data_IF_950871234059
#
_entry.id   IF_950871234059
#
_cell.length_a   1.000
_cell.length_b   1.000
_cell.length_c   1.000
_cell.angle_alpha   90.00
_cell.angle_beta   90.00
_cell.angle_gamma   90.00
#
_symmetry.space_group_name_H-M   'P 1'
#
loop_
_entity.id
_entity.type
_entity.pdbx_description
1 polymer ?
#
# COMPACT_ATOMS: atom_id res chain seq x y z
N UNK A 1 -4.14 -24.47 -6.32
CA UNK A 1 -2.85 -24.33 -7.56
C UNK A 1 -1.82 -24.37 -7.22
N UNK A 2 -1.00 -23.81 -5.54
CA UNK A 2 0.14 -23.71 -5.22
C UNK A 2 1.19 -25.22 -4.75
N UNK A 3 0.14 -26.01 -4.93
CA UNK A 3 0.48 -27.60 -3.89
C UNK A 3 1.02 -28.19 -5.17
N UNK A 4 0.55 -28.04 -6.69
CA UNK A 4 0.75 -28.60 -8.03
C UNK A 4 1.95 -28.07 -8.36
N UNK A 5 2.88 -27.15 -7.89
CA UNK A 5 4.07 -26.50 -8.87
C UNK A 5 5.30 -27.13 -8.05
N UNK A 6 6.25 -27.57 -9.43
CA UNK A 6 7.57 -28.00 -9.12
C UNK A 6 8.27 -26.95 -7.73
N UNK A 7 9.17 -27.43 -6.86
CA UNK A 7 9.99 -26.73 -5.84
C UNK A 7 11.00 -25.72 -6.54
N UNK A 8 10.96 -25.86 -8.08
CA UNK A 8 11.51 -24.93 -8.69
C UNK A 8 10.84 -23.70 -9.14
N UNK A 9 9.85 -23.89 -8.93
CA UNK A 9 8.44 -22.87 -10.13
C UNK A 9 8.47 -21.96 -8.55
N UNK A 10 8.39 -22.79 -7.34
CA UNK A 10 8.10 -21.88 -5.93
C UNK A 10 9.49 -21.31 -5.73
N UNK A 11 10.78 -21.64 -6.00
CA UNK A 11 11.58 -20.73 -5.57
C UNK A 11 11.72 -19.64 -6.53
N UNK A 12 11.01 -19.70 -7.64
CA UNK A 12 11.06 -18.88 -9.12
C UNK A 12 10.31 -17.35 -8.37
N UNK A 13 9.40 -18.14 -8.17
CA UNK A 13 7.86 -17.31 -7.73
C UNK A 13 8.63 -16.40 -6.41
N UNK A 14 8.77 -16.74 -4.99
CA UNK A 14 9.76 -16.76 -3.79
C UNK A 14 10.48 -15.38 -4.14
N UNK A 15 11.57 -15.81 -5.36
CA UNK A 15 12.94 -14.63 -5.94
C UNK A 15 11.80 -13.52 -6.52
N UNK A 16 11.23 -13.54 -7.40
CA UNK A 16 10.13 -12.80 -8.03
C UNK A 16 9.49 -11.57 -6.99
N UNK A 17 8.66 -12.47 -6.30
CA UNK A 17 8.23 -11.44 -5.12
C UNK A 17 9.42 -10.55 -4.28
N UNK A 18 10.82 -11.02 -3.92
CA UNK A 18 11.64 -10.60 -3.31
C UNK A 18 12.06 -9.42 -4.25
N UNK A 19 12.19 -9.51 -5.63
CA UNK A 19 12.85 -8.16 -6.66
C UNK A 19 11.57 -7.44 -6.86
N UNK A 20 10.27 -7.84 -6.59
CA UNK A 20 9.21 -6.80 -6.51
C UNK A 20 9.78 -6.03 -5.61
N UNK A 21 10.08 -6.57 -4.49
CA UNK A 21 9.70 -5.66 -3.05
C UNK A 21 11.05 -4.81 -3.00
N UNK A 22 11.85 -5.24 -3.32
CA UNK A 22 13.54 -4.73 -3.67
C UNK A 22 13.22 -3.35 -4.29
N UNK A 23 13.00 -3.94 -5.26
CA UNK A 23 12.51 -2.27 -6.67
C UNK A 23 11.43 -1.38 -6.14
N UNK A 24 10.04 -2.04 -5.54
CA UNK A 24 9.77 -1.07 -4.85
C UNK A 24 10.35 0.02 -3.44
N UNK A 25 11.40 -1.07 -2.72
CA UNK A 25 12.11 -0.23 -1.62
C UNK A 25 13.24 0.96 -2.50
N UNK A 26 13.67 0.80 -3.22
CA UNK A 26 14.35 1.64 -4.93
C UNK A 26 13.46 2.53 -5.13
N UNK A 27 12.57 2.59 -5.02
CA UNK A 27 11.75 3.42 -5.49
C UNK A 27 10.87 4.32 -4.37
N UNK A 28 10.86 3.51 -3.33
CA UNK A 28 10.68 4.27 -2.35
C UNK A 28 11.73 5.22 -1.19
N UNK A 29 12.78 5.26 -1.74
CA UNK A 29 13.82 5.81 -1.01
C UNK A 29 13.36 7.32 -1.78
N UNK A 30 12.80 7.64 -2.37
CA UNK A 30 12.48 9.39 -2.78
C UNK A 30 10.86 9.91 -2.21
N UNK A 31 10.30 8.57 -0.95
CA UNK A 31 9.53 9.53 -0.82
C UNK A 31 9.58 9.49 0.92
N UNK A 32 8.59 10.44 1.27
CA UNK A 32 8.64 11.30 2.11
C UNK A 32 7.48 10.66 2.89
N UNK A 33 7.88 10.16 4.23
CA UNK A 33 6.86 9.61 5.12
C UNK A 33 6.35 10.35 6.26
N UNK A 34 5.42 11.00 6.01
CA UNK A 34 4.79 12.06 7.40
C UNK A 34 3.41 10.93 7.82
N UNK A 35 3.41 11.61 9.21
CA UNK A 35 2.17 11.45 10.52
C UNK A 35 0.95 10.92 9.37
N UNK A 36 0.47 11.52 8.64
CA UNK A 36 -0.91 11.88 8.38
C UNK A 36 -0.73 11.51 6.13
N UNK A 37 0.26 11.58 5.42
CA UNK A 37 0.87 11.66 4.36
C UNK A 37 1.89 10.99 3.69
N UNK A 38 1.79 10.84 2.85
CA UNK A 38 2.94 10.08 1.57
C UNK A 38 3.68 11.02 0.85
N UNK A 39 4.38 11.51 0.82
CA UNK A 39 5.16 12.87 -0.48
C UNK A 39 5.39 11.82 -1.23
N UNK A 40 5.19 11.60 -2.30
CA UNK A 40 5.79 11.06 -3.64
C UNK A 40 6.30 12.42 -4.55
N UNK A 41 7.82 12.03 -5.68
CA UNK A 41 7.97 13.02 -6.62
C UNK A 41 7.09 12.51 -7.70
N UNK A 42 6.62 13.45 -8.45
CA UNK A 42 6.23 13.15 -10.02
C UNK A 42 6.65 13.72 -11.09
N UNK A 43 7.86 14.19 -10.68
CA UNK A 43 8.67 15.05 -12.07
C UNK A 43 8.69 15.01 -13.56
N UNK A 44 8.31 13.28 -13.75
CA UNK A 44 8.31 12.89 -15.38
C UNK A 44 6.53 13.82 -15.83
N UNK A 45 5.57 13.71 -15.06
CA UNK A 45 3.89 13.94 -14.83
C UNK A 45 4.07 15.89 -14.71
N UNK A 46 4.63 16.18 -14.24
CA UNK A 46 4.55 17.81 -14.30
C UNK A 46 5.49 18.33 -15.19
N UNK A 47 6.66 17.71 -15.72
CA UNK A 47 7.65 18.51 -16.88
C UNK A 47 6.71 17.73 -18.23
N UNK A 48 6.05 16.86 -18.90
CA UNK A 48 5.31 16.57 -19.81
C UNK A 48 4.12 17.44 -19.33
N UNK A 49 3.44 18.25 -18.52
CA UNK A 49 2.35 19.04 -18.38
C UNK A 49 3.15 20.36 -18.60
N UNK A 50 3.96 21.11 -17.95
CA UNK A 50 4.30 21.81 -18.37
C UNK A 50 5.28 22.22 -19.82
N UNK A 51 5.80 21.21 -20.32
CA UNK A 51 6.29 21.05 -21.86
C UNK A 51 5.08 21.13 -22.41
N UNK A 52 3.97 20.36 -22.55
CA UNK A 52 2.43 20.77 -23.60
C UNK A 52 2.56 22.27 -23.66
N UNK A 53 1.83 22.64 -22.13
CA UNK A 53 1.77 23.82 -21.89
C UNK A 53 2.76 25.35 -22.48
N UNK A 54 3.93 24.76 -22.52
CA UNK A 54 5.01 25.88 -22.93
C UNK A 54 5.14 25.23 -24.51
N UNK A 55 5.12 24.53 -25.15
CA UNK A 55 5.05 24.58 -26.58
C UNK A 55 4.07 24.78 -27.33
N UNK A 56 2.31 24.99 -26.39
CA UNK A 56 1.31 25.20 -27.13
C UNK A 56 1.18 27.09 -27.06
N UNK A 57 1.78 27.35 -26.04
CA UNK A 57 2.17 29.15 -25.84
C UNK A 57 3.03 29.27 -27.00
N UNK A 58 4.02 29.06 -27.22
CA UNK A 58 4.91 29.29 -28.51
C UNK A 58 4.98 29.12 -29.54
N UNK A 59 4.26 27.72 -29.80
CA UNK A 59 3.47 28.09 -31.16
C UNK A 59 2.09 28.97 -31.42
N UNK A 60 1.32 28.89 -30.24
CA UNK A 60 0.44 30.69 -30.38
C UNK A 60 1.23 31.67 -30.62
N UNK A 61 2.48 31.76 -30.33
CA UNK A 61 3.15 33.17 -30.03
C UNK A 61 3.91 33.25 -31.62
N UNK A 62 4.30 32.39 -32.13
CA UNK A 62 5.00 32.47 -33.48
C UNK A 62 3.90 32.32 -34.48
N UNK A 63 2.96 31.77 -34.36
CA UNK A 63 1.94 32.06 -35.30
C UNK A 63 1.34 33.45 -35.75
N UNK A 64 1.15 33.37 -34.55
CA UNK A 64 0.61 35.42 -34.35
C UNK A 64 1.53 36.48 -34.92
N UNK A 65 2.87 35.90 -34.58
CA UNK A 65 3.86 36.41 -35.03
C UNK A 65 4.10 36.68 -36.81
N UNK A 66 3.67 35.71 -36.99
CA UNK A 66 4.13 34.77 -38.45
C UNK A 66 2.98 35.38 -39.64
N UNK A 67 1.68 35.54 -38.90
CA UNK A 67 1.10 36.66 -39.13
C UNK A 67 1.02 37.94 -39.39
N UNK A 68 1.13 38.11 -38.67
CA UNK A 68 1.38 39.67 -38.01
C UNK A 68 2.24 40.41 -38.78
N UNK A 69 3.61 39.44 -39.36
CA UNK A 69 4.34 39.97 -40.58
C UNK A 69 3.55 39.87 -41.87
N UNK A 70 2.86 39.04 -42.26
CA UNK A 70 2.16 38.53 -43.16
C UNK A 70 1.29 39.09 -44.07
N UNK A 71 0.34 39.77 -43.15
CA UNK A 71 -0.55 40.46 -43.21
C UNK A 71 -0.25 41.95 -44.08
N UNK A 72 1.63 42.16 -43.81
CA UNK A 72 1.49 43.50 -44.63
C UNK A 72 1.70 43.43 -46.22
N UNK A 73 1.36 41.70 -46.48
CA UNK A 73 1.65 41.43 -48.09
C UNK A 73 0.12 40.82 -48.69
N UNK A 74 -0.97 40.31 -47.80
CA UNK A 74 -1.82 39.23 -48.23
C UNK A 74 -3.24 39.88 -47.84
N UNK A 75 -3.93 39.71 -48.96
CA UNK A 75 -5.46 40.21 -48.79
C UNK A 75 -6.55 39.23 -48.31
N UNK A 76 -6.28 38.37 -47.81
CA UNK A 76 -6.73 37.19 -47.35
C UNK A 76 -7.26 37.21 -46.27
N UNK A 77 -6.56 37.97 -45.23
CA UNK A 77 -6.68 38.21 -43.56
C UNK A 77 -7.28 39.03 -42.68
N UNK A 78 -7.43 40.06 -43.86
CA UNK A 78 -8.00 41.65 -43.42
C UNK A 78 -8.97 41.89 -41.88
N UNK A 79 -9.70 40.59 -41.82
CA UNK A 79 -10.76 40.78 -40.44
C UNK A 79 -10.31 39.77 -39.45
N UNK A 80 -9.58 38.87 -39.33
CA UNK A 80 -8.76 38.11 -38.59
C UNK A 80 -7.64 38.53 -37.40
N UNK A 81 -8.34 39.07 -36.34
CA UNK A 81 -6.94 39.60 -35.27
C UNK A 81 -6.25 38.41 -35.21
N UNK A 82 -4.63 38.18 -35.45
CA UNK A 82 -3.86 37.51 -35.57
C UNK A 82 -3.44 37.45 -33.93
N UNK A 83 -3.98 38.63 -33.00
CA UNK A 83 -3.70 38.17 -31.67
C UNK A 83 -4.45 37.54 -30.84
N UNK A 84 -5.32 37.50 -31.18
CA UNK A 84 -7.04 36.37 -31.35
C UNK A 84 -6.82 35.13 -30.85
N UNK A 85 -5.86 34.15 -31.80
CA UNK A 85 -5.51 33.33 -31.97
C UNK A 85 -4.15 32.67 -30.30
N UNK A 86 -3.53 34.20 -30.39
CA UNK A 86 -2.12 33.83 -29.43
C UNK A 86 -3.25 33.81 -27.90
N UNK A 87 -3.74 34.40 -27.80
CA UNK A 87 -4.69 34.77 -26.52
C UNK A 87 -5.60 33.30 -26.18
N UNK A 88 -6.58 32.14 -27.62
CA UNK A 88 -7.03 31.50 -27.57
C UNK A 88 -5.88 30.24 -27.14
N UNK A 89 -4.84 30.08 -27.87
CA UNK A 89 -3.73 28.76 -27.10
C UNK A 89 -3.23 29.09 -25.67
N UNK A 90 -3.01 30.51 -25.40
CA UNK A 90 -2.61 30.87 -23.78
C UNK A 90 -4.00 30.43 -22.76
N UNK A 91 -5.27 30.74 -23.38
CA UNK A 91 -5.98 30.22 -22.73
C UNK A 91 -6.23 28.65 -22.71
N UNK A 92 -6.20 28.02 -23.50
CA UNK A 92 -6.14 26.47 -23.42
C UNK A 92 -4.97 25.98 -22.89
N UNK A 93 -3.80 26.56 -23.02
CA UNK A 93 -2.58 25.84 -22.35
C UNK A 93 -2.58 26.19 -20.75
N UNK A 94 -3.17 27.24 -20.08
CA UNK A 94 -4.18 27.85 -18.76
C UNK A 94 -4.83 26.72 -18.37
N UNK A 95 -5.70 26.46 -18.91
CA UNK A 95 -6.85 25.27 -18.99
C UNK A 95 -6.20 23.81 -18.63
N UNK A 96 -5.75 23.17 -19.49
CA UNK A 96 -4.84 22.07 -19.29
C UNK A 96 -3.98 21.82 -18.27
N UNK A 97 -3.29 22.91 -17.74
CA UNK A 97 -2.31 22.81 -15.92
C UNK A 97 -3.12 22.58 -15.36
N UNK A 98 -4.59 23.45 -15.27
CA UNK A 98 -5.09 23.46 -14.24
C UNK A 98 -5.72 21.64 -14.18
N UNK A 99 -6.50 21.52 -15.22
CA UNK A 99 -7.17 20.09 -15.45
C UNK A 99 -5.75 19.02 -15.13
N UNK A 100 -5.26 19.22 -15.37
CA UNK A 100 -3.87 18.25 -14.99
C UNK A 100 -3.67 18.11 -13.74
N UNK A 101 -3.36 19.20 -12.80
CA UNK A 101 -3.32 19.74 -11.63
C UNK A 101 -4.78 18.75 -10.89
N UNK A 102 -5.78 18.72 -11.21
CA UNK A 102 -7.33 18.19 -10.63
C UNK A 102 -7.53 16.66 -10.70
N UNK A 103 -6.87 16.23 -12.01
CA UNK A 103 -6.82 14.77 -12.47
C UNK A 103 -6.43 13.70 -11.07
N UNK A 104 -5.14 14.36 -10.30
CA UNK A 104 -4.47 13.47 -10.02
C UNK A 104 -5.43 13.30 -8.54
N UNK A 105 -5.16 14.58 -7.66
CA UNK A 105 -5.37 14.49 -5.98
C UNK A 105 -6.44 15.31 -6.26
N UNK A 106 -6.94 15.55 -5.15
CA UNK A 106 -8.53 16.70 -4.80
C UNK A 106 -7.93 17.74 -4.41
N UNK A 107 -6.99 17.52 -3.98
CA UNK A 107 -6.32 19.26 -3.17
C UNK A 107 -4.87 18.81 -3.65
N UNK A 108 -4.80 19.46 -4.78
CA UNK A 108 -2.88 19.17 -5.05
C UNK A 108 -2.76 20.71 -4.91
N UNK A 109 -1.68 21.73 -3.78
CA UNK A 109 -1.58 22.55 -3.78
C UNK A 109 -0.18 23.05 -4.65
N UNK A 110 -0.60 24.06 -5.52
CA UNK A 110 0.19 25.15 -6.81
C UNK A 110 1.72 24.75 -6.11
N UNK A 111 2.20 25.05 -4.87
CA UNK A 111 3.98 25.00 -4.37
C UNK A 111 4.32 23.46 -4.92
N UNK A 112 3.26 22.56 -3.88
CA UNK A 112 4.23 21.44 -4.87
C UNK A 112 3.99 20.83 -6.02
N UNK A 113 2.74 21.42 -6.79
CA UNK A 113 2.74 20.89 -8.16
C UNK A 113 4.04 21.54 -8.93
N UNK A 114 5.08 22.65 -8.07
CA UNK A 114 6.00 23.33 -9.12
C UNK A 114 7.33 22.71 -8.24
N UNK A 115 6.99 22.32 -7.31
CA UNK A 115 8.27 21.58 -6.45
C UNK A 115 7.99 20.56 -7.28
N UNK A 116 7.26 19.49 -8.12
CA UNK A 116 7.33 18.55 -8.48
C UNK A 116 6.69 17.37 -7.25
N UNK A 117 6.10 17.39 -6.11
CA UNK A 117 5.65 16.88 -5.39
C UNK A 117 4.04 16.50 -5.53
N UNK A 118 3.76 15.38 -4.71
CA UNK A 118 2.35 14.69 -4.63
C UNK A 118 1.96 14.29 -3.72
N UNK A 119 1.56 14.79 -2.64
CA UNK A 119 1.21 14.55 -0.96
C UNK A 119 -0.15 13.90 -1.33
N UNK A 120 0.07 12.08 -1.11
CA UNK A 120 -1.01 11.16 -0.93
C UNK A 120 -0.97 10.92 0.26
N UNK A 121 -3.02 11.08 0.04
CA UNK A 121 -3.79 10.96 1.45
C UNK A 121 -3.78 9.49 1.84
N UNK A 122 -4.54 9.23 0.52
CA UNK A 122 -4.85 7.57 1.04
C UNK A 122 -4.30 6.41 -0.06
N UNK A 123 -4.21 5.34 0.23
CA UNK A 123 -3.71 4.31 -0.54
C UNK A 123 -3.87 4.03 -2.43
N UNK A 124 -4.97 4.16 -2.92
CA UNK A 124 -5.58 4.43 -4.05
C UNK A 124 -5.37 5.82 -4.95
N UNK A 125 -4.85 6.84 -3.75
CA UNK A 125 -3.86 7.94 -4.28
C UNK A 125 -2.93 7.51 -4.86
N UNK A 126 -1.98 6.58 -3.95
CA UNK A 126 -0.25 6.33 -3.86
C UNK A 126 -0.14 5.64 -4.87
N UNK A 127 -1.20 4.59 -5.59
CA UNK A 127 -1.48 3.81 -6.27
C UNK A 127 -1.67 4.57 -7.80
N UNK A 128 -2.84 5.31 -7.72
CA UNK A 128 -3.19 6.25 -9.08
C UNK A 128 -1.63 7.27 -9.55
N UNK A 129 -0.73 7.92 -8.60
CA UNK A 129 0.58 8.67 -9.07
C UNK A 129 1.45 7.90 -9.25
N UNK A 130 2.00 6.86 -8.15
CA UNK A 130 3.01 5.77 -8.31
C UNK A 130 2.99 4.35 -9.88
N UNK A 131 1.42 4.18 -10.17
CA UNK A 131 1.21 3.05 -10.76
C UNK A 131 1.52 1.48 -10.32
N UNK A 132 1.92 1.61 -8.97
CA UNK A 132 2.39 0.74 -8.42
C UNK A 132 0.97 -0.39 -7.80
N UNK A 133 0.90 -1.37 -8.02
CA UNK A 133 -0.48 -2.24 -7.51
C UNK A 133 -0.35 -2.49 -6.14
N UNK A 134 -1.70 -2.21 -5.91
CA UNK A 134 -2.38 -2.04 -4.37
C UNK A 134 -1.90 -2.79 -3.30
N UNK A 135 -1.80 -4.05 -3.77
CA UNK A 135 -0.72 -5.19 -2.86
C UNK A 135 0.10 -5.00 -2.56
N UNK A 136 1.04 -4.71 -3.71
CA UNK A 136 2.25 -4.43 -3.26
C UNK A 136 2.99 -3.57 -2.29
N UNK A 137 2.23 -2.25 -2.51
CA UNK A 137 2.32 -1.15 -1.83
C UNK A 137 1.98 -1.29 -0.38
N UNK A 138 0.80 -2.19 -0.19
CA UNK A 138 0.34 -2.50 1.20
C UNK A 138 1.05 -3.78 1.69
N UNK A 139 2.20 -4.29 1.39
CA UNK A 139 2.88 -5.38 1.46
C UNK A 139 3.76 -4.73 2.15
N UNK A 140 4.61 -3.68 1.20
CA UNK A 140 5.31 -2.49 1.64
C UNK A 140 5.29 -1.70 2.76
N UNK A 141 4.26 -1.19 2.63
CA UNK A 141 3.55 -0.57 4.26
C UNK A 141 3.45 -1.24 5.19
N UNK A 142 3.39 -2.91 5.13
CA UNK A 142 3.01 -3.33 6.71
C UNK A 142 4.69 -3.59 6.58
N UNK A 143 5.49 -4.24 5.58
CA UNK A 143 7.07 -4.36 6.23
C UNK A 143 8.06 -3.40 6.86
N UNK A 144 7.40 -2.42 5.90
CA UNK A 144 8.34 -0.50 6.73
C UNK A 144 7.42 -0.52 7.37
N UNK A 145 6.66 -0.62 8.32
CA UNK A 145 5.43 0.21 9.44
C UNK A 145 6.67 0.32 10.44
N UNK A 146 7.50 -0.36 10.78
CA UNK A 146 8.53 0.07 12.02
C UNK A 146 9.26 0.99 12.10
N UNK A 147 10.09 1.37 10.87
CA UNK A 147 10.44 2.42 10.02
C UNK A 147 9.98 3.94 9.76
N UNK A 148 8.80 3.75 9.34
CA UNK A 148 7.92 4.95 9.23
C UNK A 148 7.26 5.70 10.39
N UNK A 149 6.59 7.18 10.12
CA UNK A 149 6.26 7.65 11.48
C UNK A 149 4.50 7.64 10.99
N UNK A 150 3.72 6.55 9.92
CA UNK A 150 2.68 6.88 9.19
C UNK A 150 1.77 6.21 9.78
N UNK A 151 0.81 7.24 10.77
CA UNK A 151 -0.74 6.95 11.31
C UNK A 151 -1.77 6.68 10.40
N UNK A 152 -2.15 5.56 10.31
CA UNK A 152 -3.24 4.83 9.64
C UNK A 152 -4.45 5.02 9.99
N UNK A 153 -5.42 5.10 8.81
CA UNK A 153 -6.88 5.61 9.60
C UNK A 153 -7.44 4.31 7.63
N UNK A 154 -8.96 4.29 8.23
CA UNK A 154 -9.96 3.62 7.31
C UNK A 154 -10.07 2.50 7.56
N UNK A 155 -11.00 1.52 6.97
CA UNK A 155 -11.51 0.30 6.92
C UNK A 155 -10.38 -1.08 7.25
N UNK A 156 -9.62 -0.83 6.69
CA UNK A 156 -8.45 -1.49 7.06
C UNK A 156 -7.15 -1.63 7.51
N UNK A 157 -7.24 -0.36 8.57
CA UNK A 157 -6.30 -0.03 9.61
C UNK A 157 -5.97 -1.08 10.88
N UNK A 158 -6.59 -1.86 10.91
CA UNK A 158 -6.35 -3.03 11.91
C UNK A 158 -5.51 -3.57 11.82
N UNK A 159 -4.57 -3.60 10.76
CA UNK A 159 -3.03 -4.23 10.60
C UNK A 159 -2.36 -3.96 10.67
N UNK A 160 -2.16 -2.44 10.82
CA UNK A 160 -1.24 -1.79 11.26
C UNK A 160 -1.26 -1.74 12.72
N UNK A 161 0.05 -0.74 13.75
CA UNK A 161 -0.07 -0.77 14.60
C UNK A 161 -0.65 0.82 15.11
N UNK A 162 0.20 1.74 14.21
CA UNK A 162 0.05 3.20 14.63
C UNK A 162 -1.36 3.40 13.97
N UNK A 163 -2.34 3.69 14.78
CA UNK A 163 -4.20 4.24 13.91
C UNK A 163 -4.41 5.60 14.86
N UNK A 164 -4.93 6.43 13.93
CA UNK A 164 -5.61 7.70 14.24
C UNK A 164 -6.92 7.96 13.99
N UNK A 165 -7.87 8.01 15.44
CA UNK A 165 -8.91 7.96 15.09
C UNK A 165 -9.57 9.61 14.47
N UNK A 166 -10.08 8.98 13.09
CA UNK A 166 -10.08 10.55 12.19
C UNK A 166 -9.02 10.67 11.71
N UNK A 167 -8.11 11.09 12.14
CA UNK A 167 -6.82 11.20 11.19
C UNK A 167 -5.87 10.24 10.64
N UNK A 168 -4.98 10.55 9.92
CA UNK A 168 -4.32 9.80 9.18
C UNK A 168 -4.42 9.45 7.38
N UNK A 169 -3.60 8.53 6.90
CA UNK A 169 -3.14 8.37 6.09
C UNK A 169 -4.45 6.85 5.22
N UNK A 170 -4.91 7.03 4.59
CA UNK A 170 -6.37 6.33 4.38
C UNK A 170 -5.75 5.21 3.78
N UNK A 171 -5.87 3.46 4.33
CA UNK A 171 -6.11 2.54 3.60
C UNK A 171 -7.80 2.18 3.11
N UNK A 172 -7.74 2.49 1.86
CA UNK A 172 -8.80 1.74 1.23
C UNK A 172 -8.94 1.08 1.05
N UNK A 173 -8.21 0.15 0.38
CA UNK A 173 -8.11 -0.78 -0.10
C UNK A 173 -8.01 -2.12 0.43
N UNK A 174 -8.68 -3.19 -0.06
CA UNK A 174 -9.26 -4.43 0.96
C UNK A 174 -7.76 -4.88 0.57
N UNK A 175 -7.26 -5.92 1.53
CA UNK A 175 -6.21 -6.92 1.76
C UNK A 175 -5.93 -8.04 1.08
N UNK A 176 -5.12 -9.01 0.63
CA UNK A 176 -5.54 -10.18 0.33
C UNK A 176 -4.60 -11.08 0.75
N UNK A 177 -4.93 -11.93 1.36
CA UNK A 177 -4.31 -12.83 2.43
C UNK A 177 -2.97 -13.02 1.73
N UNK A 178 -2.44 -13.20 0.52
CA UNK A 178 -1.16 -13.35 -0.34
C UNK A 178 -0.45 -12.36 0.42
N UNK A 179 -0.79 -10.99 -0.15
CA UNK A 179 -0.28 -9.86 0.37
C UNK A 179 -0.08 -9.56 1.78
N UNK A 180 -0.73 -10.33 2.77
CA UNK A 180 -0.67 -10.05 4.23
C UNK A 180 0.63 -11.48 4.65
N UNK A 181 0.24 -12.28 3.95
CA UNK A 181 1.39 -13.83 4.29
C UNK A 181 2.37 -13.21 3.60
N UNK A 182 2.96 -12.12 2.80
CA UNK A 182 4.01 -11.62 1.91
C UNK A 182 4.69 -10.62 2.57
N UNK A 183 3.98 -10.17 3.54
CA UNK A 183 3.92 -8.71 4.70
C UNK A 183 5.08 -9.82 6.02
N UNK A 184 4.21 -11.06 6.01
CA UNK A 184 4.76 -11.75 7.47
C UNK A 184 3.67 -11.79 8.42
N UNK A 185 2.17 -11.43 7.60
CA UNK A 185 1.28 -11.99 8.48
C UNK A 185 0.89 -13.05 8.36
N UNK A 186 0.59 -13.91 9.29
CA UNK A 186 0.14 -15.61 9.05
C UNK A 186 -1.16 -15.62 10.12
N UNK A 187 -2.36 -15.89 9.64
CA UNK A 187 -3.70 -16.56 10.31
C UNK A 187 -3.78 -18.21 11.05
N UNK A 188 -3.82 -18.01 12.17
CA UNK A 188 -4.33 -19.02 12.73
C UNK A 188 -5.73 -19.10 13.61
N UNK A 189 -5.76 -20.26 13.41
CA UNK A 189 -7.28 -20.58 14.01
C UNK A 189 -6.65 -21.22 15.72
N UNK A 190 -7.03 -20.58 16.51
CA UNK A 190 -7.10 -20.87 17.45
C UNK A 190 -8.12 -21.45 18.63
N UNK A 191 -7.97 -22.04 19.56
CA UNK A 191 -8.80 -22.38 20.89
C UNK A 191 -8.74 -21.20 21.62
N UNK A 192 -10.22 -20.58 22.16
CA UNK A 192 -10.20 -19.78 23.26
C UNK A 192 -10.99 -20.34 24.34
N UNK A 193 -11.18 -20.01 25.71
CA UNK A 193 -11.94 -20.18 26.74
C UNK A 193 -13.57 -19.79 26.21
N UNK A 194 -14.11 -18.99 24.80
CA UNK A 194 -15.03 -18.40 24.67
C UNK A 194 -15.10 -19.06 23.44
N UNK A 195 -14.46 -20.29 22.87
CA UNK A 195 -14.79 -20.69 21.40
C UNK A 195 -13.86 -21.18 20.52
N UNK A 196 -13.97 -20.99 19.53
CA UNK A 196 -12.98 -20.59 18.38
C UNK A 196 -12.36 -19.71 17.63
N UNK A 197 -11.59 -18.94 17.47
CA UNK A 197 -10.84 -17.72 17.55
C UNK A 197 -9.87 -17.94 15.76
N UNK A 198 -10.48 -16.44 14.97
CA UNK A 198 -8.80 -16.08 14.11
C UNK A 198 -8.05 -15.13 14.89
N UNK A 199 -6.65 -15.49 14.97
CA UNK A 199 -5.08 -14.52 15.76
C UNK A 199 -4.63 -14.60 14.31
N UNK A 200 -4.35 -13.44 13.68
CA UNK A 200 -3.11 -12.80 13.42
C UNK A 200 -1.84 -12.73 13.98
N UNK A 201 -0.62 -14.03 13.68
CA UNK A 201 0.39 -13.86 13.95
C UNK A 201 1.12 -12.79 12.94
N UNK A 202 1.87 -11.75 13.96
CA UNK A 202 2.42 -10.75 13.15
C UNK A 202 4.41 -11.29 13.01
N UNK A 203 5.29 -11.91 11.89
CA UNK A 203 6.14 -12.31 11.79
C UNK A 203 6.83 -11.48 11.28
N UNK A 204 6.92 -9.96 10.82
CA UNK A 204 7.50 -9.18 10.01
C UNK A 204 8.77 -8.90 10.69
N UNK A 205 10.08 -9.21 9.90
CA UNK A 205 11.27 -8.56 10.35
C UNK A 205 11.76 -7.66 10.53
N UNK A 206 12.22 -7.90 11.78
CA UNK A 206 12.45 -6.02 12.61
C UNK A 206 11.68 -5.58 13.18
N UNK A 207 10.58 -6.27 13.37
CA UNK A 207 9.34 -5.50 14.42
C UNK A 207 9.41 -6.73 15.83
N UNK A 208 10.40 -6.99 16.22
CA UNK A 208 10.42 -7.81 17.48
C UNK A 208 11.56 -7.42 18.49
N UNK A 209 12.27 -6.17 18.10
CA UNK A 209 13.00 -5.68 18.98
C UNK A 209 12.39 -3.77 19.54
N UNK A 210 12.10 -3.68 20.82
CA UNK A 210 11.72 -2.74 21.78
C UNK A 210 10.50 -2.78 22.87
N UNK A 211 10.03 -1.92 23.11
CA UNK A 211 8.86 -1.54 23.97
C UNK A 211 7.65 -2.13 22.96
N UNK A 212 7.58 -1.66 21.27
CA UNK A 212 6.64 -2.16 20.78
C UNK A 212 6.27 -3.35 19.58
N UNK A 213 7.14 -4.64 20.02
CA UNK A 213 6.61 -5.58 19.64
C UNK A 213 5.44 -6.02 19.72
N UNK A 214 4.56 -6.09 18.56
CA UNK A 214 3.26 -6.94 18.28
C UNK A 214 3.53 -8.45 17.83
N UNK A 215 3.70 -9.30 18.83
CA UNK A 215 3.48 -10.72 18.48
C UNK A 215 1.92 -10.98 17.75
N UNK A 216 0.77 -10.57 17.74
CA UNK A 216 -0.44 -10.83 17.06
C UNK A 216 -1.01 -9.47 17.31
N UNK A 217 -2.12 -9.56 16.10
CA UNK A 217 -3.07 -8.86 15.64
C UNK A 217 -4.41 -9.74 16.52
N UNK A 218 -5.23 -9.07 17.32
CA UNK A 218 -6.51 -9.61 17.86
C UNK A 218 -7.70 -8.60 17.15
N UNK A 219 -8.66 -9.59 16.90
CA UNK A 219 -10.33 -8.97 16.75
C UNK A 219 -10.82 -8.24 18.39
N UNK A 220 -11.65 -7.05 17.83
CA UNK A 220 -11.68 -6.07 18.75
C UNK A 220 -12.75 -6.55 20.29
N UNK A 221 -12.90 -8.02 20.22
CA UNK A 221 -13.43 -8.54 21.58
C UNK A 221 -12.65 -9.71 22.44
N UNK A 222 -11.45 -9.99 21.55
CA UNK A 222 -10.71 -10.51 22.51
C UNK A 222 -9.79 -9.82 23.51
N UNK A 223 -10.05 -10.03 24.93
CA UNK A 223 -9.68 -9.19 26.07
C UNK A 223 -8.21 -9.44 25.38
N UNK A 224 -6.97 -8.02 26.32
CA UNK A 224 -5.55 -8.45 26.28
C UNK A 224 -5.37 -9.60 27.33
N UNK A 225 -6.06 -9.98 28.01
CA UNK A 225 -5.65 -11.26 28.86
C UNK A 225 -6.31 -12.57 28.50
N UNK A 226 -7.03 -12.54 27.32
CA UNK A 226 -7.44 -13.81 27.08
C UNK A 226 -6.34 -14.96 26.67
N UNK A 227 -5.94 -16.32 27.00
CA UNK A 227 -4.93 -17.56 25.92
C UNK A 227 -5.45 -18.00 25.53
N UNK A 228 -4.29 -17.66 24.25
CA UNK A 228 -4.46 -17.78 22.70
C UNK A 228 -3.79 -19.59 22.95
N UNK A 229 -4.76 -20.47 22.11
CA UNK A 229 -4.41 -21.94 22.37
C UNK A 229 -4.17 -22.06 20.51
N UNK A 230 -2.92 -22.63 19.78
CA UNK A 230 -2.89 -22.98 18.56
C UNK A 230 -3.46 -24.50 18.92
N UNK A 231 -4.54 -24.76 17.66
CA UNK A 231 -5.04 -26.08 17.37
C UNK A 231 -3.90 -26.63 16.57
N UNK A 232 -3.81 -28.09 17.18
CA UNK A 232 -2.82 -29.02 16.16
C UNK A 232 -3.21 -29.32 14.95
N UNK A 233 -2.31 -29.38 13.94
CA UNK A 233 -3.49 -29.38 13.10
C UNK A 233 -3.36 -31.14 12.64
N UNK A 234 -4.84 -31.01 12.42
CA UNK A 234 -4.82 -32.89 12.85
C UNK A 234 -4.25 -33.88 11.43
N UNK A 235 -4.00 -34.92 12.36
CA UNK A 235 -3.02 -35.84 11.17
C UNK A 235 -4.46 -36.48 10.40
N UNK A 236 -3.51 -36.83 9.31
CA UNK A 236 -4.40 -37.91 8.42
C UNK A 236 -5.21 -39.44 9.71
N UNK A 237 -4.33 -39.57 10.66
CA UNK A 237 -4.77 -40.80 11.47
C UNK A 237 -5.72 -40.20 12.86
N UNK A 238 -5.75 -39.32 12.95
CA UNK A 238 -7.21 -38.47 13.60
C UNK A 238 -8.57 -38.49 13.01
N UNK A 239 -9.17 -40.03 13.55
CA UNK A 239 -10.40 -40.01 13.25
C UNK A 239 -11.25 -39.00 13.11
N UNK A 240 -12.26 -38.49 12.16
CA UNK A 240 -12.95 -37.62 11.60
C UNK A 240 -14.16 -37.56 12.26
N UNK A 241 -14.65 -38.50 13.10
CA UNK A 241 -15.52 -38.54 14.44
C UNK A 241 -15.49 -38.42 15.55
N UNK A 242 -14.10 -38.31 16.49
CA UNK A 242 -13.56 -38.20 17.60
C UNK A 242 -12.66 -37.34 18.19
N UNK A 243 -13.24 -35.59 17.65
CA UNK A 243 -12.55 -34.66 18.55
C UNK A 243 -14.03 -34.41 19.49
N UNK A 244 -14.61 -35.02 20.17
CA UNK A 244 -15.75 -34.34 20.74
C UNK A 244 -15.06 -33.25 21.94
N UNK A 245 -14.59 -32.47 21.47
CA UNK A 245 -13.83 -31.44 22.58
C UNK A 245 -14.29 -30.63 23.83
N UNK A 246 -15.91 -31.46 23.98
CA UNK A 246 -16.76 -31.06 25.32
C UNK A 246 -16.17 -31.82 26.52
N UNK A 247 -15.51 -33.12 25.84
CA UNK A 247 -15.49 -33.86 27.55
C UNK A 247 -13.70 -33.94 27.73
N UNK A 248 -12.82 -33.38 27.01
CA UNK A 248 -11.54 -33.29 27.85
C UNK A 248 -11.16 -32.20 28.35
N UNK A 249 -11.93 -31.47 28.05
CA UNK A 249 -11.77 -29.33 28.82
C UNK A 249 -12.34 -29.65 29.90
N UNK A 250 -13.10 -30.63 30.81
CA UNK A 250 -13.51 -30.68 31.93
C UNK A 250 -12.91 -30.73 33.16
N UNK A 251 -12.01 -31.56 32.53
CA UNK A 251 -11.07 -31.94 34.18
C UNK A 251 -9.95 -31.06 34.27
N UNK A 252 -9.57 -30.18 33.76
CA UNK A 252 -8.09 -29.10 33.96
C UNK A 252 -8.69 -27.73 35.20
N UNK A 253 -8.39 -27.77 36.25
CA UNK A 253 -9.11 -26.58 36.94
C UNK A 253 -7.73 -25.69 37.28
N UNK A 254 -7.87 -24.53 36.74
CA UNK A 254 -8.74 -23.35 37.16
C UNK A 254 -7.21 -22.49 37.97
N UNK A 255 -6.11 -22.82 37.94
CA UNK A 255 -5.11 -21.55 38.61
C UNK A 255 -4.20 -21.09 37.69
N UNK A 256 -4.99 -20.87 36.31
CA UNK A 256 -4.71 -19.57 35.60
C UNK A 256 -3.61 -19.54 35.04
N UNK A 257 -2.61 -20.22 34.21
CA UNK A 257 -2.12 -20.41 33.16
C UNK A 257 -0.59 -19.50 32.32
N UNK A 258 0.36 -19.92 31.76
CA UNK A 258 1.45 -19.61 31.25
C UNK A 258 2.01 -20.83 30.31
N UNK A 259 1.90 -20.55 28.97
CA UNK A 259 3.02 -20.80 28.07
C UNK A 259 2.60 -20.07 26.07
N UNK A 260 4.10 -19.62 26.02
CA UNK A 260 4.37 -18.53 24.75
C UNK A 260 5.58 -18.92 24.11
N UNK A 261 5.24 -19.68 22.66
CA UNK A 261 6.35 -19.55 21.90
C UNK A 261 5.73 -18.94 20.33
N UNK A 262 6.28 -17.46 20.64
CA UNK A 262 5.78 -17.15 19.46
C UNK A 262 7.09 -16.98 17.90
N UNK A 263 7.33 -18.24 17.91
CA UNK A 263 7.91 -18.96 16.42
C UNK A 263 8.78 -20.17 16.84
N UNK A 264 7.79 -20.90 15.58
CA UNK A 264 8.12 -22.22 15.87
C UNK A 264 6.77 -22.96 14.85
N UNK A 265 7.45 -22.21 13.11
CA UNK A 265 6.88 -23.02 11.86
C UNK A 265 7.16 -24.25 12.03
N UNK A 266 6.43 -25.18 12.22
CA UNK A 266 6.47 -26.30 12.37
C UNK A 266 7.38 -27.07 11.63
N UNK A 267 8.88 -27.30 12.51
CA UNK A 267 9.82 -28.24 11.80
C UNK A 267 9.13 -29.54 12.69
N UNK A 268 8.24 -30.92 11.42
CA UNK A 268 8.45 -31.87 11.87
C UNK A 268 9.31 -32.68 13.13
N UNK A 269 9.05 -33.29 13.73
CA UNK A 269 10.43 -33.82 15.19
C UNK A 269 10.71 -34.90 14.18
N UNK A 270 10.44 -35.12 13.47
CA UNK A 270 11.10 -36.27 12.24
C UNK A 270 11.63 -36.18 11.23
N UNK A 271 11.87 -35.18 10.11
CA UNK A 271 13.04 -35.27 9.43
C UNK A 271 14.41 -34.06 10.21
N UNK A 272 15.15 -34.85 10.59
CA UNK A 272 16.35 -34.29 10.53
C UNK A 272 17.12 -34.15 9.01
N UNK A 273 17.08 -32.65 9.05
CA UNK A 273 18.15 -31.73 7.69
C UNK A 273 19.33 -32.71 7.74
N UNK A 274 19.52 -33.17 6.77
CA UNK A 274 20.89 -33.32 6.52
C UNK A 274 21.64 -32.31 5.67
#
# INVERSE_FOLDING_TARGET
>A
MWHNLSDQQKHQKVQQSKQKQEKLTAKSESWVFEEETIRVSCARYVYTVIGIGFTLVLTGLMLGIFLGFTIEDSIALQDVDPFGFTTYCWVIAAFIVVIAKSVRVENWPWRDFLLRRVTCRSLSELHAVTGIDEQDLIAFLLTKEYENVLITRGPYNQLFMRKGEGRGFSIDCKPQIRTLLAAGLIFVKVSTKQGTALVCLDLGVGRQQGSYARKAIRHSGMMAQGEIMCRYPPKPEDDKDEININTRLRHWDFYSTRWEKILGVYAAYNKRVR
#
